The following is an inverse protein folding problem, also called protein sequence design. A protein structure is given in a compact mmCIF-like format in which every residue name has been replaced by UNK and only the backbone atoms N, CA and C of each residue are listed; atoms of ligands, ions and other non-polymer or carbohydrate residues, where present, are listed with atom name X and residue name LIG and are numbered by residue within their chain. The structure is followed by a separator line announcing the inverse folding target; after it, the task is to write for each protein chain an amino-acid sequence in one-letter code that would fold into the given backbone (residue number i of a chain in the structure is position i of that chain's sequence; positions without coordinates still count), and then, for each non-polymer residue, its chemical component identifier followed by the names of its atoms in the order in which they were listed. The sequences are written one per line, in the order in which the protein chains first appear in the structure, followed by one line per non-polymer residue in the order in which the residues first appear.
data_IF_208615501354
#
_entry.id   IF_208615501354
#
_cell.length_a   1.000
_cell.length_b   1.000
_cell.length_c   1.000
_cell.angle_alpha   90.00
_cell.angle_beta   90.00
_cell.angle_gamma   90.00
#
_symmetry.space_group_name_H-M   'P 1'
#
loop_
_entity.id
_entity.type
_entity.pdbx_description
1 polymer ?
#
# COMPACT_ATOMS: atom_id res chain seq x y z
N UNK A 1 19.75 10.12 15.91
CA UNK A 1 20.29 9.88 15.00
C UNK A 1 20.48 7.99 15.36
N UNK A 2 20.23 7.28 15.02
CA UNK A 2 19.58 5.91 14.89
C UNK A 2 21.04 5.54 13.86
N UNK A 3 22.02 4.50 14.82
CA UNK A 3 23.10 4.40 14.06
C UNK A 3 22.62 2.91 13.26
N UNK A 4 22.31 3.28 11.61
CA UNK A 4 21.95 1.93 11.01
C UNK A 4 23.29 1.15 11.31
N UNK A 5 23.11 -0.40 11.89
CA UNK A 5 24.29 -1.21 11.88
C UNK A 5 24.54 -1.76 10.33
N UNK A 6 25.59 -1.12 9.76
CA UNK A 6 25.33 -1.74 8.66
C UNK A 6 25.79 -2.89 8.26
N UNK A 7 25.13 -4.11 7.52
CA UNK A 7 25.41 -5.55 7.25
C UNK A 7 26.53 -5.68 6.77
N UNK A 8 27.15 -6.74 6.67
CA UNK A 8 28.25 -7.29 6.50
C UNK A 8 28.49 -7.09 4.63
N UNK A 9 26.74 -7.58 4.39
CA UNK A 9 26.32 -7.45 2.67
C UNK A 9 26.17 -5.86 2.55
N UNK A 10 25.96 -5.02 3.38
CA UNK A 10 25.63 -3.31 2.91
C UNK A 10 24.47 -3.08 2.31
N UNK A 11 23.87 -4.46 2.59
CA UNK A 11 22.07 -4.62 2.65
C UNK A 11 21.63 -5.47 3.60
N UNK A 12 19.85 -5.33 3.42
CA UNK A 12 18.94 -6.53 4.07
C UNK A 12 17.75 -6.39 3.33
N UNK A 13 17.01 -7.18 3.61
CA UNK A 13 15.69 -7.83 3.59
C UNK A 13 14.77 -6.80 4.68
N UNK A 14 13.78 -5.89 4.12
CA UNK A 14 12.41 -5.75 4.08
C UNK A 14 11.49 -6.68 5.28
N UNK A 15 10.89 -6.56 6.46
CA UNK A 15 9.91 -7.21 6.55
C UNK A 15 8.46 -6.39 6.04
N UNK A 16 7.90 -6.47 4.97
CA UNK A 16 6.88 -6.16 4.56
C UNK A 16 5.75 -5.70 5.23
N UNK A 17 5.70 -6.83 6.22
CA UNK A 17 4.41 -6.79 7.15
C UNK A 17 3.70 -5.81 7.66
N UNK A 18 4.62 -4.87 8.24
CA UNK A 18 4.35 -3.18 8.72
C UNK A 18 3.83 -2.78 8.12
N UNK A 19 4.48 -2.26 6.68
CA UNK A 19 3.79 -1.60 5.22
C UNK A 19 2.70 -2.43 4.88
N UNK A 20 2.40 -3.10 5.12
CA UNK A 20 1.25 -4.23 5.00
C UNK A 20 -0.03 -3.83 6.01
N UNK A 21 0.28 -3.64 6.86
CA UNK A 21 -0.71 -3.22 8.40
C UNK A 21 -0.86 -1.81 8.29
N UNK A 22 0.24 -1.15 7.92
CA UNK A 22 -0.05 0.28 7.68
C UNK A 22 -0.84 0.74 6.52
N UNK A 23 -0.81 0.11 5.26
CA UNK A 23 -0.99 0.50 3.87
C UNK A 23 -2.01 -1.02 3.71
N UNK A 24 -2.90 -1.21 4.27
CA UNK A 24 -3.92 -2.46 4.15
C UNK A 24 -4.84 -2.47 3.01
N UNK A 25 -5.10 -1.20 2.24
CA UNK A 25 -5.72 -0.98 1.30
C UNK A 25 -5.05 -0.56 -0.16
N UNK A 26 -3.76 -0.46 -0.04
CA UNK A 26 -2.72 0.13 -1.24
C UNK A 26 -2.02 -0.95 -1.44
N UNK A 27 -1.34 -1.20 -0.27
CA UNK A 27 -0.08 -2.47 -0.11
C UNK A 27 -0.43 -3.87 0.17
N UNK A 28 -0.16 -5.09 -1.25
CA UNK A 28 -0.80 -6.19 -0.44
C UNK A 28 0.38 -7.15 -0.56
N UNK A 29 0.62 -8.00 0.27
CA UNK A 29 1.46 -9.15 0.32
C UNK A 29 0.60 -10.39 -0.06
N UNK A 30 1.40 -11.29 -0.90
CA UNK A 30 0.55 -13.04 -0.57
C UNK A 30 0.15 -13.12 0.81
N UNK A 31 -0.42 -14.45 0.81
CA UNK A 31 -1.46 -14.88 1.88
C UNK A 31 -0.36 -16.09 2.31
N UNK A 32 -0.32 -15.82 3.50
CA UNK A 32 0.98 -17.58 4.01
C UNK A 32 0.59 -19.00 3.17
N UNK A 33 0.00 -18.92 2.87
CA UNK A 33 -0.40 -19.73 1.98
C UNK A 33 0.13 -19.67 0.36
N UNK A 34 0.39 -18.83 -0.16
CA UNK A 34 1.03 -18.41 -1.07
C UNK A 34 2.61 -18.45 -1.14
N UNK A 35 2.64 -17.65 0.01
CA UNK A 35 4.14 -17.74 0.42
C UNK A 35 4.61 -19.30 0.70
N UNK A 36 4.07 -20.32 1.26
CA UNK A 36 4.56 -21.50 1.50
C UNK A 36 4.38 -22.71 0.18
N UNK A 37 4.04 -22.26 -0.78
CA UNK A 37 3.89 -22.51 -1.82
C UNK A 37 4.81 -22.27 -2.90
N UNK A 38 5.90 -21.20 -2.77
CA UNK A 38 6.86 -21.26 -3.16
C UNK A 38 7.76 -22.46 -3.47
N UNK A 39 8.39 -22.81 -4.76
CA UNK A 39 9.08 -24.15 -4.87
C UNK A 39 10.15 -22.90 -6.31
N UNK A 40 11.55 -24.24 -6.34
CA UNK A 40 12.33 -23.72 -7.24
C UNK A 40 11.91 -23.66 -8.83
N UNK A 41 12.21 -22.36 -9.13
CA UNK A 41 11.41 -22.23 -10.73
C UNK A 41 10.70 -21.08 -10.12
N UNK A 42 9.91 -20.64 -9.21
CA UNK A 42 8.97 -19.47 -9.33
C UNK A 42 9.86 -18.34 -9.05
N UNK A 43 9.11 -17.48 -9.55
CA UNK A 43 9.76 -15.79 -9.01
C UNK A 43 9.45 -14.66 -8.41
N UNK A 44 10.00 -14.21 -7.28
CA UNK A 44 9.97 -13.75 -6.04
C UNK A 44 10.07 -12.40 -5.82
N UNK A 45 9.09 -11.04 -5.19
CA UNK A 45 9.78 -9.60 -5.57
C UNK A 45 9.85 -10.02 -3.84
N UNK A 46 11.17 -9.21 -3.73
CA UNK A 46 11.85 -8.85 -2.30
C UNK A 46 11.53 -7.05 -1.99
N UNK A 47 12.07 -6.56 -1.13
CA UNK A 47 12.00 -5.37 -0.85
C UNK A 47 13.49 -5.55 -0.59
N UNK A 48 14.81 -4.75 -0.84
CA UNK A 48 15.72 -4.45 -0.15
C UNK A 48 16.22 -2.80 -0.03
N UNK A 49 16.77 -2.76 1.41
CA UNK A 49 17.12 -2.00 1.46
C UNK A 49 19.00 -1.98 2.09
N UNK A 50 19.56 -0.63 0.91
CA UNK A 50 20.95 -0.32 1.20
C UNK A 50 21.39 0.30 2.78
N UNK A 51 22.05 -0.64 3.34
CA UNK A 51 23.02 0.25 4.61
C UNK A 51 24.09 0.78 4.06
N UNK A 52 24.41 1.19 2.60
CA UNK A 52 25.40 1.96 2.12
C UNK A 52 25.36 3.22 1.42
N UNK A 53 26.03 4.46 1.88
CA UNK A 53 25.08 5.29 0.74
C UNK A 53 25.23 5.51 -0.55
N UNK A 54 24.13 5.49 -0.85
CA UNK A 54 23.58 5.60 -2.46
C UNK A 54 23.38 6.77 -2.97
N UNK A 55 23.19 6.68 -4.33
CA UNK A 55 22.97 7.88 -5.14
C UNK A 55 21.44 8.64 -5.40
N UNK A 56 20.34 7.92 -5.38
CA UNK A 56 18.97 8.11 -5.62
C UNK A 56 18.25 6.91 -4.91
N UNK A 57 18.43 5.52 -4.79
CA UNK A 57 17.46 4.70 -4.32
C UNK A 57 18.03 4.00 -2.88
N UNK A 58 17.46 3.97 -1.66
CA UNK A 58 18.10 3.33 -0.58
C UNK A 58 17.28 2.18 -0.46
N UNK A 59 16.40 2.39 -1.08
CA UNK A 59 15.39 0.98 -1.16
C UNK A 59 14.56 0.52 -2.82
N UNK A 60 14.59 -1.03 -2.97
CA UNK A 60 14.42 -0.86 -4.33
C UNK A 60 13.29 -2.45 -3.94
N UNK A 61 12.47 -2.79 -4.81
CA UNK A 61 11.60 -3.53 -4.82
C UNK A 61 12.47 -5.01 -6.16
N UNK A 62 12.99 -5.56 -5.62
CA UNK A 62 13.40 -7.03 -7.02
C UNK A 62 13.16 -8.05 -6.91
N UNK A 63 12.76 -8.71 -8.17
CA UNK A 63 12.82 -10.11 -8.12
C UNK A 63 13.80 -11.11 -8.11
N UNK A 64 13.39 -12.33 -7.65
CA UNK A 64 14.63 -13.07 -7.22
C UNK A 64 14.50 -14.33 -8.25
N UNK A 65 14.54 -15.40 -8.63
CA UNK A 65 14.58 -16.68 -8.98
C UNK A 65 14.75 -17.26 -8.25
N UNK A 66 13.79 -18.30 -7.51
CA UNK A 66 14.05 -19.49 -6.73
C UNK A 66 14.92 -20.51 -6.78
N UNK A 67 15.31 -21.09 -6.13
CA UNK A 67 16.50 -22.13 -6.64
C UNK A 67 16.40 -23.11 -5.67
N UNK A 68 16.23 -22.85 -4.21
CA UNK A 68 15.72 -23.31 -3.43
C UNK A 68 14.93 -23.45 -2.39
N UNK A 69 14.01 -23.99 -2.05
CA UNK A 69 13.13 -23.96 -1.12
C UNK A 69 13.15 -25.02 -0.16
N UNK A 70 12.76 -24.79 1.09
CA UNK A 70 13.15 -25.97 2.42
C UNK A 70 12.52 -25.01 3.88
N UNK A 71 12.54 -25.86 4.65
CA UNK A 71 11.79 -25.80 6.02
C UNK A 71 12.72 -24.47 7.24
N UNK A 72 13.51 -24.13 6.36
CA UNK A 72 14.29 -23.29 6.97
C UNK A 72 14.60 -21.62 6.12
N UNK A 73 13.73 -21.77 5.32
CA UNK A 73 13.75 -20.61 4.48
C UNK A 73 14.40 -20.70 2.92
N UNK A 74 14.15 -19.81 2.03
CA UNK A 74 14.33 -19.98 0.85
C UNK A 74 15.49 -19.45 0.11
N UNK A 75 16.09 -19.71 -0.89
CA UNK A 75 17.09 -19.04 -1.54
C UNK A 75 17.14 -19.18 -3.02
N UNK A 76 17.25 -18.10 -3.90
CA UNK A 76 17.46 -17.88 -5.43
C UNK A 76 18.25 -17.05 -5.78
N UNK A 77 18.50 -16.45 -6.93
CA UNK A 77 19.09 -15.56 -7.78
C UNK A 77 18.68 -14.29 -8.29
N UNK A 78 19.31 -13.25 -7.82
CA UNK A 78 18.97 -11.66 -8.43
C UNK A 78 18.43 -11.66 -9.35
N UNK A 79 16.99 -12.05 -10.32
CA UNK A 79 16.63 -11.48 -11.46
C UNK A 79 16.70 -10.55 -12.17
N UNK A 80 17.11 -9.19 -11.77
CA UNK A 80 17.04 -8.18 -12.18
C UNK A 80 18.46 -7.50 -12.09
N UNK A 81 18.87 -6.50 -12.77
CA UNK A 81 20.06 -5.72 -12.83
C UNK A 81 19.11 -4.35 -11.37
N UNK A 82 20.21 -3.79 -10.46
CA UNK A 82 19.46 -2.81 -9.31
C UNK A 82 20.06 -1.54 -10.36
N UNK A 83 18.89 -0.55 -10.22
CA UNK A 83 18.97 0.83 -10.55
C UNK A 83 19.62 1.61 -10.08
N UNK A 84 19.66 1.48 -8.76
CA UNK A 84 20.86 2.33 -7.72
C UNK A 84 22.24 1.68 -8.52
N UNK A 85 23.35 2.86 -8.68
CA UNK A 85 24.26 2.71 -9.70
C UNK A 85 25.24 2.15 -8.78
N UNK A 86 25.48 2.36 -7.10
CA UNK A 86 26.41 2.08 -6.64
C UNK A 86 25.08 0.89 -5.32
N UNK A 87 24.62 -0.22 -5.92
CA UNK A 87 23.97 -1.08 -5.08
C UNK A 87 25.34 -1.65 -4.80
N UNK A 88 25.35 -2.61 -3.47
CA UNK A 88 26.42 -3.52 -3.08
C UNK A 88 25.59 -5.20 -3.95
N UNK A 89 24.73 -4.89 -5.05
CA UNK A 89 23.87 -6.46 -5.21
C UNK A 89 24.20 -6.51 -6.75
N UNK A 90 24.54 -7.08 -7.20
CA UNK A 90 24.03 -7.93 -9.09
C UNK A 90 23.01 -8.82 -9.10
N UNK A 91 23.23 -8.50 -10.80
CA UNK A 91 22.32 -9.55 -11.50
C UNK A 91 23.10 -10.50 -10.84
N UNK A 92 22.01 -11.81 -10.63
CA UNK A 92 22.47 -13.25 -10.61
C UNK A 92 23.57 -13.42 -8.85
N UNK A 93 23.26 -12.22 -8.60
CA UNK A 93 23.86 -12.66 -6.77
C UNK A 93 23.02 -13.41 -6.19
N UNK A 94 23.76 -14.33 -5.00
CA UNK A 94 22.75 -14.83 -3.83
C UNK A 94 21.57 -14.08 -3.20
N UNK A 95 20.72 -14.53 -3.20
CA UNK A 95 19.97 -14.45 -2.27
C UNK A 95 18.85 -15.18 -1.32
N UNK A 96 19.44 -15.00 -0.14
CA UNK A 96 19.06 -15.99 1.41
C UNK A 96 17.86 -15.00 1.65
N UNK A 97 16.35 -16.09 2.04
CA UNK A 97 15.54 -14.75 2.27
C UNK A 97 14.11 -15.74 3.15
N UNK A 98 13.56 -15.21 3.89
CA UNK A 98 12.16 -15.75 4.80
C UNK A 98 10.93 -15.78 3.95
N UNK A 99 10.06 -16.84 4.04
CA UNK A 99 8.41 -16.65 3.53
C UNK A 99 7.59 -14.77 3.44
N UNK A 100 8.28 -14.73 4.69
CA UNK A 100 7.55 -13.12 4.77
C UNK A 100 8.25 -11.98 4.37
N UNK A 101 9.27 -12.08 3.75
CA UNK A 101 9.90 -11.60 2.94
C UNK A 101 8.86 -11.14 1.72
N UNK A 102 8.14 -11.97 0.82
CA UNK A 102 7.81 -11.79 -0.10
C UNK A 102 6.59 -10.76 -0.10
N UNK A 103 6.91 -10.73 -1.51
CA UNK A 103 5.68 -9.21 -1.47
C UNK A 103 5.23 -9.46 -2.86
N UNK A 104 5.57 -10.50 -3.46
CA UNK A 104 4.56 -10.76 -4.73
C UNK A 104 5.32 -11.63 -5.76
N UNK A 105 4.71 -12.58 -6.15
CA UNK A 105 5.33 -14.04 -6.83
C UNK A 105 4.40 -14.15 -8.12
N UNK A 106 5.21 -14.65 -9.04
CA UNK A 106 4.85 -15.31 -10.25
C UNK A 106 5.39 -16.43 -10.84
N UNK A 107 4.16 -17.72 -10.11
CA UNK A 107 4.61 -19.05 -9.78
C UNK A 107 4.80 -19.77 -11.39
N UNK A 108 5.69 -20.60 -11.85
CA UNK A 108 6.44 -20.96 -12.98
C UNK A 108 5.21 -21.94 -13.30
N UNK A 109 4.46 -22.49 -12.52
CA UNK A 109 3.76 -23.25 -12.49
C UNK A 109 1.98 -22.65 -12.18
N UNK A 110 1.35 -21.92 -12.82
CA UNK A 110 0.40 -21.00 -12.28
C UNK A 110 -1.31 -22.09 -11.94
N UNK A 111 -1.38 -23.29 -12.61
CA UNK A 111 -2.36 -24.34 -12.52
C UNK A 111 -2.01 -25.01 -11.64
N UNK A 112 -0.88 -25.10 -10.67
CA UNK A 112 -0.48 -25.75 -9.47
C UNK A 112 -0.55 -24.55 -8.45
N UNK A 113 -0.90 -23.21 -9.11
CA UNK A 113 -0.98 -22.36 -7.90
C UNK A 113 -1.93 -22.37 -6.82
N UNK A 114 -1.89 -21.91 -5.41
CA UNK A 114 -3.02 -21.96 -4.46
C UNK A 114 -4.01 -20.70 -5.15
N UNK A 115 -5.42 -20.56 -4.97
CA UNK A 115 -6.26 -19.82 -5.39
C UNK A 115 -5.79 -18.51 -4.74
N UNK A 116 -5.66 -17.41 -5.76
CA UNK A 116 -5.68 -16.02 -4.92
C UNK A 116 -6.27 -15.79 -3.54
N UNK A 117 -6.32 -15.40 -2.99
CA UNK A 117 -6.97 -14.41 -1.46
C UNK A 117 -7.63 -13.24 -2.34
N UNK A 118 -9.35 -13.66 -2.78
CA UNK A 118 -9.57 -12.51 -2.79
C UNK A 118 -10.03 -11.28 -2.14
N UNK A 119 -9.23 -10.40 -2.14
CA UNK A 119 -9.41 -8.84 -1.31
C UNK A 119 -10.45 -7.50 -2.28
N UNK A 120 -10.87 -6.85 -1.71
CA UNK A 120 -11.64 -6.08 -2.48
C UNK A 120 -10.37 -4.63 -2.73
N UNK A 121 -10.84 -4.11 -3.86
CA UNK A 121 -9.31 -3.30 -3.64
C UNK A 121 -10.51 -1.81 -3.85
N UNK A 122 -9.56 -0.99 -3.32
CA UNK A 122 -10.14 0.87 -3.51
C UNK A 122 -9.71 1.45 -4.64
N UNK A 123 -9.48 1.23 -5.69
CA UNK A 123 -8.57 2.31 -6.38
C UNK A 123 -9.65 3.34 -7.30
N UNK A 124 -10.60 3.17 -7.11
CA UNK A 124 -11.49 4.07 -7.76
C UNK A 124 -11.10 5.55 -7.03
N UNK A 125 -11.10 6.82 -7.55
CA UNK A 125 -11.10 7.86 -7.34
C UNK A 125 -11.86 8.35 -6.31
N UNK A 126 -11.44 9.65 -5.53
CA UNK A 126 -12.09 10.75 -4.35
C UNK A 126 -11.40 11.96 -4.27
N UNK A 127 -12.50 12.98 -3.87
CA UNK A 127 -11.72 13.71 -3.78
C UNK A 127 -11.72 13.83 -1.75
N UNK A 128 -10.76 14.34 -0.98
CA UNK A 128 -10.36 14.54 0.15
C UNK A 128 -9.47 16.01 0.60
N UNK A 129 -10.17 16.27 1.58
CA UNK A 129 -9.24 17.22 2.58
C UNK A 129 -7.51 16.73 2.86
N UNK A 130 -6.33 17.64 2.40
CA UNK A 130 -5.20 17.09 2.24
C UNK A 130 -5.34 17.00 4.12
N UNK A 131 -5.32 17.53 4.99
CA UNK A 131 -5.27 17.05 6.20
C UNK A 131 -5.73 15.86 6.69
N UNK A 132 -6.63 14.94 6.26
CA UNK A 132 -6.92 13.83 6.27
C UNK A 132 -5.68 12.72 5.42
N UNK A 133 -5.09 12.93 4.48
CA UNK A 133 -3.83 12.53 4.29
C UNK A 133 -3.02 12.01 5.17
N UNK A 134 -1.75 13.80 5.43
CA UNK A 134 -1.49 14.10 6.37
C UNK A 134 -1.97 13.66 7.80
N UNK A 135 -2.65 13.18 8.42
CA UNK A 135 -3.82 12.57 9.44
C UNK A 135 -3.73 13.64 10.74
N UNK A 136 -3.34 14.53 10.23
CA UNK A 136 -3.72 15.80 11.16
C UNK A 136 -5.41 15.69 11.88
N UNK A 137 -5.89 15.25 10.64
CA UNK A 137 -7.95 15.22 10.98
C UNK A 137 -8.72 14.15 10.52
N UNK A 138 -8.98 13.35 11.46
CA UNK A 138 -9.74 12.30 11.01
C UNK A 138 -11.16 12.87 10.13
N UNK A 139 -11.56 11.52 9.62
CA UNK A 139 -12.78 11.90 8.66
C UNK A 139 -14.01 12.33 9.44
N UNK A 140 -14.41 13.46 9.06
CA UNK A 140 -15.75 13.73 9.69
C UNK A 140 -16.99 14.25 8.82
N UNK A 141 -16.80 14.58 7.99
CA UNK A 141 -17.85 14.60 6.83
C UNK A 141 -17.62 14.08 5.60
N UNK A 142 -18.94 13.19 4.90
CA UNK A 142 -18.61 12.27 3.69
C UNK A 142 -19.44 12.51 2.89
N UNK A 143 -19.89 12.82 1.56
CA UNK A 143 -20.85 13.04 0.94
C UNK A 143 -20.48 12.43 -0.47
N UNK A 144 -21.54 11.81 -1.30
CA UNK A 144 -21.02 11.24 -2.41
C UNK A 144 -22.43 12.03 -3.55
N UNK A 145 -21.62 12.20 -4.40
CA UNK A 145 -22.16 12.79 -5.88
C UNK A 145 -22.31 12.07 -7.06
N UNK A 146 -22.84 12.67 -8.31
CA UNK A 146 -22.06 11.93 -9.43
C UNK A 146 -20.62 12.24 -9.98
N UNK A 147 -20.32 11.05 -10.13
CA UNK A 147 -18.84 11.35 -10.45
C UNK A 147 -18.86 12.24 -11.66
N UNK A 148 -18.17 13.15 -11.61
CA UNK A 148 -18.03 14.56 -12.46
C UNK A 148 -16.78 14.88 -12.67
N UNK A 149 -15.24 13.72 -11.85
CA UNK A 149 -14.18 14.28 -12.19
C UNK A 149 -13.72 13.17 -12.77
N UNK A 150 -12.04 13.88 -14.17
CA UNK A 150 -11.32 12.55 -14.62
C UNK A 150 -10.35 13.21 -14.51
N UNK A 151 -9.25 12.84 -14.93
CA UNK A 151 -7.68 13.40 -15.05
C UNK A 151 -7.36 12.71 -16.37
N UNK A 152 -6.63 13.17 -17.76
CA UNK A 152 -5.93 12.65 -18.32
C UNK A 152 -4.98 11.62 -17.66
N UNK A 153 -4.89 10.15 -18.27
CA UNK A 153 -4.20 9.30 -17.85
C UNK A 153 -4.80 8.50 -16.73
N UNK A 154 -6.03 8.93 -16.02
CA UNK A 154 -6.62 8.01 -15.06
C UNK A 154 -6.46 6.58 -15.44
N UNK A 155 -6.29 5.80 -14.58
CA UNK A 155 -6.44 4.47 -14.50
C UNK A 155 -7.36 4.12 -14.09
N UNK A 156 -8.79 4.64 -13.00
CA UNK A 156 -9.64 4.60 -12.18
C UNK A 156 -10.32 5.61 -12.46
N UNK A 157 -11.71 5.43 -12.39
CA UNK A 157 -12.49 6.37 -12.23
C UNK A 157 -12.74 6.98 -10.89
N UNK A 158 -13.44 8.14 -10.82
CA UNK A 158 -14.20 8.97 -9.93
C UNK A 158 -15.31 7.93 -9.35
N UNK A 159 -15.32 8.05 -7.77
CA UNK A 159 -16.49 7.03 -7.35
C UNK A 159 -17.42 7.89 -6.77
N UNK A 160 -17.27 9.30 -6.69
CA UNK A 160 -17.86 10.29 -6.69
C UNK A 160 -18.05 10.47 -4.57
N UNK A 161 -17.32 10.29 -3.95
CA UNK A 161 -16.93 10.06 -2.85
C UNK A 161 -16.38 11.41 -2.74
N UNK A 162 -16.37 12.65 -1.84
CA UNK A 162 -16.10 13.62 -1.48
C UNK A 162 -16.13 13.92 0.11
N UNK A 163 -14.66 13.83 0.74
CA UNK A 163 -14.23 13.74 1.81
C UNK A 163 -13.56 14.63 2.78
N UNK A 164 -14.23 14.83 3.91
CA UNK A 164 -14.11 15.57 4.76
C UNK A 164 -13.33 15.82 5.99
N UNK A 165 -12.50 16.45 6.57
CA UNK A 165 -11.49 16.31 7.67
C UNK A 165 -12.35 17.01 8.34
N UNK A 166 -12.88 16.67 9.84
CA UNK A 166 -12.94 17.55 10.90
C UNK A 166 -12.93 18.82 10.96
N UNK A 167 -13.92 19.51 11.13
CA UNK A 167 -14.24 20.91 11.44
C UNK A 167 -13.15 21.47 12.24
N UNK A 168 -13.62 21.25 13.26
CA UNK A 168 -13.58 21.84 14.97
C UNK A 168 -13.64 23.15 15.03
N UNK A 169 -12.71 24.08 15.02
CA UNK A 169 -12.91 25.78 15.72
C UNK A 169 -12.54 26.22 14.20
N UNK A 170 -12.37 25.38 13.23
CA UNK A 170 -12.02 26.60 11.66
C UNK A 170 -12.95 27.47 11.58
N UNK A 171 -12.69 28.47 10.65
CA UNK A 171 -14.07 29.35 10.04
C UNK A 171 -14.61 28.61 8.81
N UNK A 172 -15.59 29.14 8.49
CA UNK A 172 -16.41 28.99 7.24
C UNK A 172 -15.41 28.74 5.80
N UNK A 173 -14.33 30.52 5.91
CA UNK A 173 -13.78 30.09 5.05
C UNK A 173 -12.35 29.63 5.00
N UNK A 174 -11.99 29.10 6.30
CA UNK A 174 -10.66 28.59 5.86
C UNK A 174 -11.17 27.04 5.72
N UNK A 175 -12.24 26.17 6.48
CA UNK A 175 -13.10 24.91 6.25
C UNK A 175 -12.94 24.82 4.57
N UNK A 176 -13.66 25.92 3.81
CA UNK A 176 -13.90 25.60 2.24
C UNK A 176 -13.11 25.93 1.82
N UNK A 177 -11.96 26.70 2.16
CA UNK A 177 -10.16 26.62 1.26
C UNK A 177 -9.56 25.69 1.69
N UNK A 178 -9.68 24.11 2.47
CA UNK A 178 -8.34 23.43 2.29
C UNK A 178 -8.41 23.45 1.18
N UNK A 179 -6.75 22.82 1.17
CA UNK A 179 -6.45 21.98 -0.02
C UNK A 179 -7.00 20.51 -0.05
N UNK A 180 -7.42 19.71 -1.30
CA UNK A 180 -8.08 18.77 -1.66
C UNK A 180 -7.01 17.65 -2.35
N UNK A 181 -6.98 16.72 -2.17
CA UNK A 181 -6.02 15.87 -2.76
C UNK A 181 -7.33 14.29 -3.51
N UNK A 182 -7.19 14.73 -4.95
CA UNK A 182 -7.85 13.39 -5.74
C UNK A 182 -6.76 12.88 -5.97
N UNK A 183 -7.48 11.28 -4.72
CA UNK A 183 -6.18 10.24 -4.54
C UNK A 183 -7.63 9.26 -4.83
N UNK A 184 -6.55 7.49 -4.55
CA UNK A 184 -7.58 6.23 -4.70
C UNK A 184 -8.34 6.65 -3.10
N UNK A 185 -9.29 5.72 -2.85
CA UNK A 185 -10.14 5.53 -1.75
C UNK A 185 -9.58 4.73 -0.44
N UNK A 186 -8.46 3.59 -1.21
CA UNK A 186 -7.57 3.22 0.07
C UNK A 186 -7.06 3.84 0.16
N UNK A 187 -6.25 4.77 -0.17
CA UNK A 187 -4.94 5.71 0.86
C UNK A 187 -5.67 6.84 1.43
N UNK A 188 -7.00 7.19 1.33
CA UNK A 188 -7.69 7.12 2.32
C UNK A 188 -7.97 6.30 3.58
N UNK A 189 -8.46 5.30 3.41
CA UNK A 189 -8.88 3.85 4.14
C UNK A 189 -7.80 3.48 5.16
N UNK A 190 -6.25 3.72 4.46
CA UNK A 190 -4.97 3.69 5.04
C UNK A 190 -5.13 4.53 6.41
N UNK A 191 -5.39 5.60 6.05
CA UNK A 191 -5.62 6.49 7.57
C UNK A 191 -6.64 6.92 8.28
N UNK A 192 -8.04 6.44 7.44
CA UNK A 192 -8.86 6.30 8.60
C UNK A 192 -10.21 5.56 7.73
N UNK A 193 -10.11 4.11 8.29
CA UNK A 193 -11.09 3.16 7.63
C UNK A 193 -12.36 2.90 8.40
N UNK A 194 -13.03 3.98 9.15
CA UNK A 194 -14.10 3.82 9.98
C UNK A 194 -15.25 4.00 9.55
N UNK A 195 -15.42 4.70 7.96
CA UNK A 195 -16.46 5.07 7.17
C UNK A 195 -16.50 3.75 6.47
N UNK A 196 -15.55 2.99 5.81
CA UNK A 196 -15.69 1.59 5.22
C UNK A 196 -17.14 1.00 5.07
N UNK A 197 -17.91 0.87 6.46
CA UNK A 197 -19.30 -0.12 5.91
C UNK A 197 -19.88 1.17 5.27
N UNK A 198 -19.90 1.94 4.96
CA UNK A 198 -20.86 3.34 3.91
C UNK A 198 -20.07 2.99 2.61
N UNK A 199 -19.27 2.35 2.39
CA UNK A 199 -18.18 2.85 0.88
C UNK A 199 -19.01 2.41 -0.36
N UNK A 200 -19.93 1.02 -0.54
CA UNK A 200 -21.33 0.91 -1.60
C UNK A 200 -22.44 1.55 -1.79
N UNK A 201 -22.19 3.17 -0.35
CA UNK A 201 -23.50 4.07 -0.60
C UNK A 201 -24.19 4.38 -1.55
N UNK A 202 -25.33 4.61 -1.92
CA UNK A 202 -26.05 5.24 -3.44
C UNK A 202 -25.42 6.69 -3.05
N UNK A 203 -25.06 7.26 -4.67
CA UNK A 203 -24.70 8.62 -4.80
C UNK A 203 -26.23 9.32 -3.99
N UNK A 204 -25.93 10.57 -3.54
CA UNK A 204 -27.09 11.62 -2.96
C UNK A 204 -26.61 11.07 -1.38
N UNK A 205 -26.13 10.55 -1.01
CA UNK A 205 -25.80 10.32 0.23
C UNK A 205 -24.92 11.44 1.16
N UNK A 206 -25.16 11.39 2.62
CA UNK A 206 -24.17 12.24 3.24
C UNK A 206 -24.55 11.78 4.59
N UNK A 207 -23.06 11.73 5.07
CA UNK A 207 -23.06 11.36 6.57
C UNK A 207 -21.96 12.52 7.18
N UNK A 208 -22.31 12.25 8.95
CA UNK A 208 -21.52 13.23 9.58
C UNK A 208 -21.28 12.28 10.76
N UNK A 209 -19.84 12.19 11.15
CA UNK A 209 -19.28 11.42 12.28
C UNK A 209 -19.79 11.59 13.54
N UNK A 210 -20.34 11.56 14.09
CA UNK A 210 -20.69 11.96 15.68
C UNK A 210 -19.20 10.94 16.86
N UNK A 211 -18.60 12.14 16.99
CA UNK A 211 -16.86 11.41 17.90
C UNK A 211 -17.46 11.29 19.35
N UNK A 212 -18.44 11.69 19.49
CA UNK A 212 -18.92 10.78 21.29
C UNK A 212 -18.82 9.22 20.96
N UNK A 213 -19.82 8.92 19.25
CA UNK A 213 -19.90 7.52 19.64
C UNK A 213 -19.03 6.79 18.71
N UNK A 214 -18.71 7.44 17.97
CA UNK A 214 -17.63 6.64 16.51
C UNK A 214 -18.79 6.77 15.20
N UNK A 215 -19.83 6.83 15.47
CA UNK A 215 -20.64 6.50 14.68
C UNK A 215 -20.54 7.54 13.33
N UNK A 216 -21.36 6.78 12.02
CA UNK A 216 -21.53 7.90 10.67
C UNK A 216 -23.38 8.37 10.95
N UNK A 217 -23.87 9.65 10.89
CA UNK A 217 -25.19 9.79 11.13
C UNK A 217 -25.84 10.14 9.46
N UNK A 218 -26.11 9.70 9.30
CA UNK A 218 -27.11 9.84 7.86
C UNK A 218 -27.87 11.34 8.36
N UNK A 219 -27.33 12.49 6.78
CA UNK A 219 -28.08 13.91 6.24
C UNK A 219 -28.82 13.41 5.73
N UNK A 220 -29.82 14.55 6.05
CA UNK A 220 -30.67 15.01 5.36
C UNK A 220 -30.53 15.96 4.00
#
# INVERSE_FOLDING_TARGET
MVRCSMTETGWHLEDPRPIAESARYTFFCPSETECRAVRPGDLVKLIFLYDVPTEEWTVERMWVHVTEAGGEGLAGTLGNKPFESKAPLKHGDLVRFQHHHIVDIVFDKPEEAPPPVSRREYWERCLVDQCVIDGEEPVEYLYREAPDMAQEGDQYPDSGWRIRGRRGDAMDAEYGGREVAYIALGAVLNKDDSWLHLIDTPEGCQFERNFETGEYIRRE
#
